data_IF_990414029642
#
_entry.id   IF_990414029642
#
_cell.length_a   1.000
_cell.length_b   1.000
_cell.length_c   1.000
_cell.angle_alpha   90.00
_cell.angle_beta   90.00
_cell.angle_gamma   90.00
#
_symmetry.space_group_name_H-M   'P 1'
#
loop_
_entity.id
_entity.type
_entity.pdbx_description
1 polymer ?
#
# COMPACT_ATOMS: atom_id res chain seq x y z
N UNK A 1 -12.15 -15.89 -2.90
CA UNK A 1 -10.11 -15.39 -2.52
C UNK A 1 -9.41 -13.95 -2.10
N UNK A 2 -10.11 -13.23 -3.43
CA UNK A 2 -9.14 -12.62 -3.39
C UNK A 2 -9.29 -10.69 -2.24
N UNK A 3 -10.35 -10.76 -1.79
CA UNK A 3 -10.00 -10.24 -0.58
C UNK A 3 -9.01 -10.43 0.57
N UNK A 4 -9.22 -11.47 0.50
CA UNK A 4 -8.24 -11.86 1.78
C UNK A 4 -6.66 -11.46 1.35
N UNK A 5 -6.00 -11.39 0.53
CA UNK A 5 -4.87 -10.78 -0.14
C UNK A 5 -4.97 -9.29 0.09
N UNK A 6 -5.99 -8.74 0.00
CA UNK A 6 -5.90 -7.07 0.07
C UNK A 6 -6.16 -6.51 1.39
N UNK A 7 -6.86 -7.60 2.23
CA UNK A 7 -6.98 -7.18 3.79
C UNK A 7 -5.88 -7.81 4.75
N UNK A 8 -5.19 -9.00 4.18
CA UNK A 8 -3.70 -9.88 4.72
C UNK A 8 -2.50 -9.84 3.96
N UNK A 9 -2.21 -8.50 3.71
CA UNK A 9 -1.03 -7.74 2.71
C UNK A 9 0.55 -8.71 3.49
N UNK A 10 0.08 -9.22 4.41
CA UNK A 10 1.33 -10.19 5.01
C UNK A 10 0.99 -11.67 4.43
N UNK A 11 0.00 -11.87 3.77
CA UNK A 11 -0.32 -13.52 3.20
C UNK A 11 0.27 -13.00 2.01
N UNK A 12 1.18 -12.52 1.71
CA UNK A 12 2.14 -12.31 -0.01
C UNK A 12 2.37 -13.85 -0.22
N UNK A 13 2.65 -14.11 -1.66
CA UNK A 13 2.77 -15.24 -2.14
C UNK A 13 2.15 -16.66 -1.93
N UNK A 14 0.33 -16.78 -1.14
CA UNK A 14 -0.10 -17.48 -1.39
C UNK A 14 -0.78 -17.37 -2.75
N UNK A 15 -1.27 -18.66 -3.44
CA UNK A 15 -1.62 -18.84 -4.83
C UNK A 15 -2.77 -18.81 -4.68
N UNK A 16 -3.37 -19.14 -3.48
CA UNK A 16 -4.71 -18.94 -3.05
C UNK A 16 -5.40 -20.01 -1.69
N UNK A 17 -6.81 -19.84 -1.69
CA UNK A 17 -7.20 -20.44 -0.45
C UNK A 17 -8.32 -21.53 -0.77
N UNK A 18 -8.14 -22.93 -0.38
CA UNK A 18 -9.11 -23.54 -0.42
C UNK A 18 -10.13 -23.70 1.25
N UNK A 19 -11.01 -23.82 0.78
CA UNK A 19 -12.26 -23.94 1.89
C UNK A 19 -12.06 -25.59 2.57
N UNK A 20 -11.95 -25.46 3.47
CA UNK A 20 -12.37 -26.93 3.96
C UNK A 20 -13.89 -27.10 4.24
N UNK A 21 -14.74 -27.90 3.99
CA UNK A 21 -16.05 -28.15 4.15
C UNK A 21 -16.25 -29.57 5.29
N UNK A 22 -17.31 -29.38 6.14
CA UNK A 22 -17.67 -30.47 6.77
C UNK A 22 -19.16 -30.02 7.27
N UNK A 23 -19.76 -30.82 8.27
CA UNK A 23 -20.83 -31.19 8.92
C UNK A 23 -21.74 -32.13 7.93
N UNK A 24 -22.88 -31.83 8.09
CA UNK A 24 -23.99 -32.78 7.29
C UNK A 24 -24.22 -32.17 5.74
N UNK A 25 -23.80 -32.98 5.02
CA UNK A 25 -23.84 -32.36 3.56
C UNK A 25 -23.07 -31.46 3.25
N UNK A 26 -21.62 -31.19 3.74
CA UNK A 26 -20.27 -30.28 3.24
C UNK A 26 -21.36 -28.74 3.46
N UNK A 27 -22.22 -28.67 3.91
CA UNK A 27 -22.13 -27.46 4.42
C UNK A 27 -21.90 -26.49 5.56
N UNK A 28 -21.19 -27.19 6.13
CA UNK A 28 -19.87 -25.45 6.62
C UNK A 28 -18.35 -25.71 6.56
N UNK A 29 -17.92 -24.32 6.16
CA UNK A 29 -16.48 -24.39 6.42
C UNK A 29 -15.93 -24.30 7.92
N UNK A 30 -14.96 -25.41 7.68
CA UNK A 30 -14.84 -26.37 9.20
C UNK A 30 -13.23 -25.88 9.00
N UNK A 31 -12.33 -24.89 8.12
CA UNK A 31 -11.38 -24.78 7.88
C UNK A 31 -10.80 -24.10 6.45
N UNK A 32 -9.69 -23.34 6.19
CA UNK A 32 -9.21 -22.41 5.54
C UNK A 32 -7.33 -23.27 5.29
N UNK A 33 -7.44 -23.74 4.35
CA UNK A 33 -6.23 -24.21 3.48
C UNK A 33 -5.39 -23.47 2.68
N UNK A 34 -4.24 -22.46 2.87
CA UNK A 34 -3.39 -21.65 2.17
C UNK A 34 -2.76 -22.78 1.29
N UNK A 35 -2.63 -22.33 -0.06
CA UNK A 35 -1.15 -22.83 -0.92
C UNK A 35 -0.45 -21.65 -1.11
N UNK A 36 0.90 -21.81 -1.12
CA UNK A 36 1.90 -20.86 -1.16
C UNK A 36 2.49 -21.29 -2.90
N UNK A 37 3.34 -20.09 -3.40
CA UNK A 37 4.00 -20.24 -4.68
C UNK A 37 5.32 -20.91 -4.00
N UNK A 38 5.81 -21.80 -3.03
CA UNK A 38 7.14 -21.93 -2.26
C UNK A 38 6.95 -23.48 -2.37
N UNK A 39 7.88 -24.00 -2.90
CA UNK A 39 8.18 -25.35 -2.70
C UNK A 39 8.40 -25.80 -1.32
N UNK A 40 9.13 -25.30 -0.48
CA UNK A 40 9.24 -25.32 1.15
C UNK A 40 8.88 -24.50 1.78
N UNK A 41 8.34 -24.87 2.93
CA UNK A 41 8.06 -23.63 3.62
C UNK A 41 8.81 -22.89 4.42
N UNK A 42 9.96 -23.02 4.28
CA UNK A 42 11.26 -22.31 5.09
C UNK A 42 11.93 -21.38 4.25
N UNK A 43 11.23 -21.49 2.71
CA UNK A 43 11.69 -20.39 1.71
C UNK A 43 10.34 -18.85 2.10
N UNK A 44 9.56 -19.91 2.39
CA UNK A 44 8.35 -18.25 3.20
C UNK A 44 8.83 -17.70 4.23
N UNK A 45 9.14 -18.38 5.44
CA UNK A 45 9.77 -17.87 6.47
C UNK A 45 10.80 -17.08 7.02
N UNK A 46 11.80 -17.19 5.33
CA UNK A 46 12.78 -16.45 5.12
C UNK A 46 12.57 -15.10 4.67
N UNK A 47 11.53 -15.44 3.82
CA UNK A 47 10.89 -14.19 3.02
C UNK A 47 9.87 -13.37 3.95
N UNK A 48 9.00 -13.57 4.76
CA UNK A 48 8.12 -13.41 5.38
C UNK A 48 9.58 -12.26 6.79
N UNK A 49 10.86 -12.97 7.31
CA UNK A 49 11.08 -12.38 8.12
C UNK A 49 12.20 -11.40 7.62
N UNK A 50 12.42 -11.43 5.95
CA UNK A 50 13.13 -10.54 5.74
C UNK A 50 12.16 -8.88 5.39
N UNK A 51 10.91 -9.40 5.16
CA UNK A 51 10.19 -8.12 4.77
C UNK A 51 9.56 -7.43 6.04
N UNK A 52 9.67 -8.55 6.92
CA UNK A 52 8.88 -7.93 8.70
C UNK A 52 9.79 -7.29 9.22
N UNK A 53 10.89 -7.41 9.16
CA UNK A 53 12.34 -6.50 9.48
C UNK A 53 12.90 -5.40 8.92
N UNK A 54 12.47 -4.70 7.53
CA UNK A 54 12.54 -3.90 6.99
C UNK A 54 10.88 -3.03 7.20
N UNK A 55 9.91 -3.49 7.62
CA UNK A 55 9.08 -2.87 7.78
C UNK A 55 9.00 -2.25 9.00
N UNK A 56 9.82 -3.20 10.09
CA UNK A 56 9.76 -2.74 11.68
C UNK A 56 11.08 -1.42 11.47
N UNK A 57 12.03 -1.49 10.42
CA UNK A 57 12.78 0.01 10.27
C UNK A 57 12.05 0.99 9.81
N UNK A 58 11.30 0.93 9.08
CA UNK A 58 10.28 2.10 8.30
C UNK A 58 9.18 2.39 9.40
N UNK A 59 8.53 1.83 10.00
CA UNK A 59 8.07 2.03 11.71
C UNK A 59 8.60 2.81 12.68
N UNK A 60 9.88 2.87 12.67
CA UNK A 60 10.82 2.81 13.79
C UNK A 60 10.32 4.22 14.59
N UNK A 61 10.15 4.60 15.31
CA UNK A 61 9.55 6.02 16.67
C UNK A 61 8.36 6.53 15.46
N UNK A 62 7.37 5.52 14.99
CA UNK A 62 6.18 5.66 14.44
C UNK A 62 5.22 4.67 15.71
N UNK A 63 5.39 3.38 15.37
CA UNK A 63 4.54 2.45 16.05
C UNK A 63 4.77 2.81 17.79
N UNK A 64 3.55 2.70 18.20
CA UNK A 64 3.41 2.91 19.51
C UNK A 64 3.79 4.17 20.09
N UNK A 65 3.91 5.41 18.98
CA UNK A 65 4.36 7.13 19.21
C UNK A 65 3.04 7.31 19.56
N UNK A 66 2.56 7.92 20.81
CA UNK A 66 1.71 8.68 21.25
C UNK A 66 1.29 10.37 21.09
N UNK A 67 2.84 10.69 20.22
CA UNK A 67 2.87 11.97 20.40
C UNK A 67 2.57 12.74 19.06
N UNK A 68 2.20 11.63 17.84
CA UNK A 68 2.11 11.73 16.83
C UNK A 68 0.84 11.22 16.11
N UNK A 69 0.32 12.15 15.85
CA UNK A 69 -1.34 12.05 15.37
C UNK A 69 -1.11 11.38 14.19
N UNK A 70 -2.75 10.76 13.62
CA UNK A 70 -3.07 9.94 12.41
C UNK A 70 -2.32 10.41 11.06
N UNK A 71 -2.21 11.57 10.87
CA UNK A 71 -1.68 12.37 9.63
C UNK A 71 -0.27 12.41 9.92
N UNK A 72 0.47 12.75 11.29
CA UNK A 72 1.98 12.63 10.91
C UNK A 72 2.29 11.52 10.91
N UNK A 73 1.89 10.28 11.52
CA UNK A 73 2.01 8.47 11.10
C UNK A 73 1.91 8.77 9.44
N UNK A 74 0.88 8.51 8.86
CA UNK A 74 0.82 8.35 7.63
C UNK A 74 1.59 9.20 6.47
N UNK A 75 1.85 10.30 6.43
CA UNK A 75 2.76 11.02 6.05
C UNK A 75 4.29 10.58 6.50
N UNK A 76 5.04 10.45 7.26
CA UNK A 76 5.85 9.71 7.79
C UNK A 76 6.02 8.33 7.14
N UNK A 77 5.24 7.29 7.05
CA UNK A 77 5.63 6.06 6.39
C UNK A 77 5.05 6.16 5.01
N UNK A 78 4.16 7.44 4.64
CA UNK A 78 4.19 7.40 3.52
C UNK A 78 5.66 7.99 2.41
N UNK A 79 6.63 9.23 3.22
CA UNK A 79 7.55 9.49 2.75
C UNK A 79 8.69 8.31 2.60
N UNK A 80 8.76 7.80 3.79
CA UNK A 80 9.55 6.24 4.40
C UNK A 80 9.48 5.41 3.13
N UNK A 81 8.17 5.16 2.93
CA UNK A 81 8.29 3.93 1.61
C UNK A 81 8.67 4.10 0.34
N UNK A 82 8.16 5.91 0.22
CA UNK A 82 8.81 5.93 -1.39
C UNK A 82 10.49 6.15 -1.47
N UNK A 83 10.55 6.86 -0.49
CA UNK A 83 12.49 6.37 -0.09
C UNK A 83 13.13 5.11 -0.16
N UNK A 84 12.41 4.13 0.13
CA UNK A 84 12.71 2.81 0.30
C UNK A 84 12.69 2.09 -0.65
N UNK A 85 11.55 2.45 -1.65
CA UNK A 85 11.21 1.33 -2.91
C UNK A 85 11.70 1.78 -4.03
N UNK A 86 12.06 1.50 -4.84
CA UNK A 86 12.03 1.80 -6.44
C UNK A 86 11.02 1.41 -7.48
N UNK A 87 10.65 2.24 -8.08
CA UNK A 87 9.33 1.33 -9.31
C UNK A 87 10.08 1.00 -9.96
N UNK A 88 9.71 -0.20 -10.32
CA UNK A 88 10.12 -1.34 -11.34
C UNK A 88 9.82 -1.15 -13.06
N UNK A 89 10.47 0.06 -13.45
CA UNK A 89 10.22 0.75 -14.69
C UNK A 89 11.08 -0.14 -16.07
N UNK A 90 12.03 -0.90 -15.26
CA UNK A 90 13.09 -1.90 -16.44
C UNK A 90 12.16 -3.20 -16.47
N UNK A 91 12.01 -3.71 -15.33
CA UNK A 91 10.85 -5.05 -15.78
C UNK A 91 9.64 -4.87 -16.52
N UNK A 92 8.46 -3.70 -15.83
CA UNK A 92 7.97 -3.07 -16.23
C UNK A 92 7.59 -2.97 -18.39
N UNK A 93 8.92 -2.42 -18.46
CA UNK A 93 8.62 -1.66 -19.87
C UNK A 93 9.57 -3.28 -20.82
N UNK A 94 10.09 -4.52 -20.21
CA UNK A 94 10.48 -5.33 -21.18
C UNK A 94 9.36 -6.39 -20.88
N UNK A 95 8.17 -6.29 -20.42
CA UNK A 95 7.22 -7.33 -19.85
C UNK A 95 7.94 -8.49 -19.09
N UNK A 96 8.51 -8.14 -18.28
CA UNK A 96 9.46 -9.62 -17.45
C UNK A 96 9.23 -8.88 -15.45
N UNK A 97 8.40 -8.54 -15.18
CA UNK A 97 7.76 -8.15 -13.83
C UNK A 97 7.56 -9.23 -13.26
N UNK A 98 8.42 -9.53 -12.08
CA UNK A 98 8.57 -10.82 -11.40
C UNK A 98 6.88 -10.71 -10.48
N UNK A 99 6.57 -11.98 -10.07
CA UNK A 99 5.35 -12.11 -9.23
C UNK A 99 5.44 -10.68 -7.96
N UNK A 100 6.48 -11.00 -7.24
CA UNK A 100 6.88 -10.30 -5.94
C UNK A 100 6.99 -8.72 -6.11
N UNK A 101 6.69 -7.81 -7.78
CA UNK A 101 6.21 -6.83 -7.87
C UNK A 101 4.87 -6.44 -7.77
N UNK A 102 4.20 -7.34 -7.28
CA UNK A 102 2.34 -6.97 -7.48
C UNK A 102 2.10 -7.41 -5.57
N UNK A 103 3.25 -7.61 -4.81
CA UNK A 103 3.02 -8.00 -3.28
C UNK A 103 3.74 -7.32 -2.74
N UNK A 104 3.60 -7.18 -1.56
CA UNK A 104 3.93 -6.33 -0.62
C UNK A 104 5.77 -6.67 -0.21
N UNK A 105 6.04 -7.79 -0.59
CA UNK A 105 7.18 -8.62 -0.56
C UNK A 105 8.37 -7.70 -1.53
N UNK A 106 7.76 -7.46 -2.83
CA UNK A 106 8.48 -6.93 -3.71
C UNK A 106 9.17 -5.62 -3.30
N UNK A 107 7.87 -4.42 -2.19
CA UNK A 107 8.38 -3.53 -1.46
C UNK A 107 9.53 -4.03 -0.23
N UNK A 108 9.10 -4.58 0.91
CA UNK A 108 9.62 -4.25 2.08
C UNK A 108 10.17 -5.79 1.73
N UNK A 109 10.52 -6.56 1.27
CA UNK A 109 11.52 -7.88 0.92
C UNK A 109 13.06 -7.30 0.15
N UNK A 110 12.49 -7.19 -1.54
CA UNK A 110 13.09 -6.76 -2.22
C UNK A 110 13.15 -5.03 -2.82
N UNK A 111 12.91 -4.39 -2.28
CA UNK A 111 13.03 -3.11 -2.15
C UNK A 111 12.69 -2.24 -3.91
N UNK A 112 12.33 -3.17 -4.48
CA UNK A 112 11.28 -2.95 -5.85
C UNK A 112 9.87 -3.60 -6.48
N UNK A 113 9.37 -2.86 -6.97
CA UNK A 113 7.70 -3.16 -7.09
C UNK A 113 7.22 -2.10 -7.87
N UNK A 114 5.87 -2.47 -8.49
CA UNK A 114 5.00 -1.63 -9.18
C UNK A 114 3.83 -0.85 -8.41
N UNK A 115 2.57 -0.03 -8.70
CA UNK A 115 1.84 0.52 -7.88
C UNK A 115 1.20 -0.78 -7.02
N UNK A 116 0.98 -1.95 -7.18
CA UNK A 116 -0.02 -3.03 -6.40
C UNK A 116 0.88 -3.29 -5.40
N UNK A 117 2.01 -3.51 -5.42
CA UNK A 117 3.28 -3.94 -4.28
C UNK A 117 3.43 -2.41 -3.03
N UNK A 118 3.39 -1.24 -3.74
CA UNK A 118 3.05 0.01 -2.77
C UNK A 118 2.16 0.10 -2.45
N UNK A 119 0.67 -0.07 -2.89
CA UNK A 119 -0.47 -0.09 -2.22
C UNK A 119 -0.40 -1.02 -0.74
N UNK A 120 -0.46 -2.22 -1.20
CA UNK A 120 -0.32 -3.06 -0.18
C UNK A 120 1.18 -3.07 0.96
N UNK A 121 2.01 -2.75 0.38
CA UNK A 121 3.05 -2.34 1.57
C UNK A 121 2.48 -1.21 2.78
N UNK A 122 2.11 0.06 2.28
CA UNK A 122 1.14 0.97 2.34
C UNK A 122 0.52 0.97 3.51
N UNK A 123 -0.86 -0.14 2.97
CA UNK A 123 -1.86 -0.95 4.20
C UNK A 123 -1.24 -1.12 4.73
N UNK A 124 -0.53 -2.29 4.97
CA UNK A 124 0.13 -2.81 6.30
C UNK A 124 1.20 -1.88 7.00
N UNK A 125 1.75 -1.23 6.69
CA UNK A 125 2.25 -0.55 7.58
C UNK A 125 1.23 0.44 8.62
N UNK A 126 0.04 1.10 7.87
CA UNK A 126 -0.68 1.74 8.08
C UNK A 126 -1.82 1.25 9.37
N UNK A 127 -1.89 -0.15 8.86
CA UNK A 127 -2.99 -0.94 9.76
C UNK A 127 -2.01 -1.16 11.42
N UNK A 128 -0.55 -1.54 10.66
CA UNK A 128 0.48 -1.22 12.00
C UNK A 128 0.43 -0.71 13.42
N UNK A 129 0.04 0.96 12.56
CA UNK A 129 0.05 1.97 13.53
C UNK A 129 -1.18 2.44 13.96
N UNK A 130 -2.24 1.49 13.57
CA UNK A 130 -3.64 1.39 13.94
C UNK A 130 -4.42 2.40 13.03
N UNK A 131 -4.13 3.22 11.87
CA UNK A 131 -4.32 3.60 10.76
C UNK A 131 -5.20 2.66 9.57
N UNK A 132 -6.95 2.85 9.80
CA UNK A 132 -8.05 2.16 8.78
C UNK A 132 -7.62 2.56 7.52
N UNK A 133 -7.35 1.77 6.25
CA UNK A 133 -7.09 1.86 5.11
C UNK A 133 -7.40 0.95 4.16
N UNK A 134 -7.95 1.18 3.02
CA UNK A 134 -8.51 0.04 1.69
C UNK A 134 -7.80 0.15 0.94
N UNK A 135 -7.11 -0.72 0.22
CA UNK A 135 -6.43 -1.34 -1.32
C UNK A 135 -7.31 -0.61 -2.49
N UNK A 136 -7.49 0.32 -3.33
CA UNK A 136 -7.91 0.72 -4.20
C UNK A 136 -7.00 0.67 -5.64
N UNK A 137 -8.13 0.10 -6.56
CA UNK A 137 -7.44 -0.28 -8.20
C UNK A 137 -8.82 -0.02 -9.00
N UNK A 138 -7.76 0.58 -10.38
CA UNK A 138 -8.49 1.18 -11.66
C UNK A 138 -7.69 0.30 -12.59
N UNK A 139 -8.68 -0.77 -13.62
CA UNK A 139 -8.26 -1.37 -14.80
C UNK A 139 -7.89 -0.87 -16.05
N UNK A 140 -9.12 0.20 -15.62
CA UNK A 140 -8.56 1.26 -16.95
C UNK A 140 -7.48 2.15 -16.83
N UNK A 141 -6.97 2.43 -15.72
CA UNK A 141 -5.64 3.03 -15.48
C UNK A 141 -4.55 2.23 -15.34
N UNK A 142 -4.61 0.89 -15.26
CA UNK A 142 -3.70 -0.48 -14.44
C UNK A 142 -2.73 -0.02 -13.68
N UNK A 143 -3.94 0.82 -12.21
CA UNK A 143 -3.06 0.91 -11.44
C UNK A 143 -3.66 0.93 -10.07
N UNK A 144 -2.85 1.10 -9.06
CA UNK A 144 -3.14 0.94 -7.82
C UNK A 144 -3.00 1.87 -6.84
N UNK A 145 -3.28 2.35 -5.89
CA UNK A 145 -3.61 3.37 -4.52
C UNK A 145 -3.74 2.77 -3.47
N UNK A 146 -4.09 3.58 -2.15
CA UNK A 146 -5.05 3.70 -1.13
C UNK A 146 -6.18 4.85 -1.22
N UNK A 147 -7.11 4.05 -0.47
CA UNK A 147 -7.75 5.33 0.22
C UNK A 147 -7.52 5.22 2.02
N UNK A 148 -7.34 6.24 2.77
CA UNK A 148 -6.76 6.24 4.06
C UNK A 148 -7.64 7.26 4.76
N UNK A 149 -7.87 6.40 6.32
CA UNK A 149 -8.63 7.27 6.76
C UNK A 149 -8.03 8.64 8.39
N UNK A 150 -8.09 9.23 7.94
CA UNK A 150 -7.58 9.92 8.85
C UNK A 150 -8.87 10.93 9.55
N UNK A 151 -8.59 11.08 11.26
CA UNK A 151 -10.06 11.36 11.58
C UNK A 151 -11.54 10.80 11.23
N UNK A 152 -11.50 9.69 11.25
CA UNK A 152 -12.38 9.07 10.53
C UNK A 152 -13.05 9.65 9.16
N UNK A 153 -12.55 10.39 8.87
CA UNK A 153 -12.77 10.92 7.09
C UNK A 153 -11.82 10.19 6.15
N UNK A 154 -12.39 9.50 4.89
CA UNK A 154 -11.42 8.83 3.67
C UNK A 154 -10.62 9.53 2.89
N UNK A 155 -9.56 9.71 2.45
CA UNK A 155 -9.04 10.25 1.44
C UNK A 155 -8.08 9.69 0.44
N UNK A 156 -8.02 9.76 -1.17
CA UNK A 156 -7.14 9.22 -1.47
C UNK A 156 -5.63 9.57 -0.83
N UNK A 157 -4.55 8.30 -1.07
CA UNK A 157 -3.37 8.15 -1.20
C UNK A 157 -2.54 7.73 -2.21
N UNK A 158 -1.55 8.03 -2.71
CA UNK A 158 -1.09 7.33 -4.37
C UNK A 158 0.71 7.30 -3.85
N UNK A 159 1.10 6.56 -3.00
CA UNK A 159 2.88 6.40 -2.92
C UNK A 159 3.03 6.45 -4.27
N UNK A 160 3.12 5.99 -5.27
CA UNK A 160 3.71 5.55 -6.44
C UNK A 160 3.71 6.12 -7.06
N UNK A 161 2.49 7.52 -7.03
CA UNK A 161 2.95 8.23 -7.91
C UNK A 161 3.70 10.10 -7.55
N UNK A 162 3.57 9.44 -6.25
CA UNK A 162 4.88 10.69 -5.29
C UNK A 162 6.47 10.09 -5.54
N UNK A 163 6.26 8.64 -5.81
CA UNK A 163 7.83 8.38 -5.95
C UNK A 163 8.38 8.99 -7.27
N UNK A 164 9.10 9.37 -7.45
CA UNK A 164 9.92 10.04 -8.68
C UNK A 164 10.35 8.85 -9.39
N UNK A 165 10.11 8.48 -10.90
CA UNK A 165 10.93 7.12 -11.53
C UNK A 165 11.95 7.59 -11.89
N UNK A 166 12.54 9.07 -12.04
CA UNK A 166 13.57 9.16 -12.18
C UNK A 166 14.57 9.58 -11.04
N UNK A 167 14.43 8.91 -10.08
CA UNK A 167 14.98 8.21 -8.71
C UNK A 167 15.71 9.39 -7.96
N UNK A 168 15.27 10.82 -7.92
CA UNK A 168 16.46 11.92 -7.34
C UNK A 168 16.50 11.47 -5.95
N UNK A 169 17.55 10.84 -5.67
CA UNK A 169 17.59 10.72 -4.14
C UNK A 169 17.14 11.21 -3.04
N UNK A 170 16.06 11.34 -2.23
CA UNK A 170 15.76 12.07 -1.39
C UNK A 170 15.07 12.94 -1.45
N UNK A 171 13.85 12.47 -2.88
CA UNK A 171 12.87 13.27 -3.70
C UNK A 171 11.75 12.56 -3.10
N UNK A 172 11.01 13.32 -2.79
CA UNK A 172 9.37 12.77 -2.72
C UNK A 172 8.48 13.61 -2.79
N UNK A 173 7.08 13.15 -3.78
CA UNK A 173 6.28 14.52 -4.03
C UNK A 173 5.09 14.09 -3.10
N UNK A 174 4.13 15.00 -3.34
CA UNK A 174 3.04 15.20 -2.00
C UNK A 174 1.89 15.58 -3.01
N UNK A 175 1.46 15.24 -4.53
CA UNK A 175 0.98 16.12 -4.94
C UNK A 175 -0.44 14.53 -5.04
N UNK A 176 -0.39 13.53 -4.39
CA UNK A 176 -1.61 12.63 -4.45
C UNK A 176 -1.59 11.99 -3.08
N UNK A 177 -1.49 12.83 -2.18
CA UNK A 177 -1.27 12.33 -0.40
C UNK A 177 -2.66 13.18 0.07
N UNK A 178 -3.58 12.28 0.89
CA UNK A 178 -4.90 13.01 0.68
C UNK A 178 -5.66 14.02 0.59
N UNK A 179 -5.93 13.74 -0.80
CA UNK A 179 -6.89 13.68 -1.89
C UNK A 179 -8.10 13.63 -1.49
N UNK A 180 -9.14 14.36 -1.82
CA UNK A 180 -10.34 14.17 -2.22
C UNK A 180 -10.33 13.19 -3.71
N UNK A 181 -11.75 13.01 -3.69
CA UNK A 181 -11.90 11.91 -5.20
C UNK A 181 -11.95 13.34 -6.23
N UNK A 182 -12.40 14.45 -5.78
CA UNK A 182 -11.81 15.44 -7.26
C UNK A 182 -10.64 16.09 -6.88
N UNK A 183 -9.63 15.81 -5.94
CA UNK A 183 -8.48 16.66 -6.05
C UNK A 183 -7.64 15.48 -6.59
N UNK A 184 -7.66 13.94 -6.62
CA UNK A 184 -6.94 13.10 -6.94
C UNK A 184 -7.32 12.95 -8.74
N UNK A 185 -8.28 13.37 -9.72
CA UNK A 185 -8.35 13.86 -10.55
C UNK A 185 -7.69 14.41 -11.33
N UNK A 186 -7.31 15.60 -10.37
CA UNK A 186 -6.16 17.04 -11.10
C UNK A 186 -5.38 16.66 -11.41
N UNK A 187 -4.65 15.28 -10.78
CA UNK A 187 -3.23 14.71 -10.62
C UNK A 187 -3.21 13.54 -11.56
N UNK A 188 -4.48 13.52 -12.72
CA UNK A 188 -4.58 12.28 -13.95
C UNK A 188 -4.93 11.18 -13.58
N UNK A 189 -5.81 11.14 -11.90
CA UNK A 189 -6.45 9.73 -11.78
C UNK A 189 -7.69 9.73 -12.42
N UNK A 190 -8.09 8.96 -13.41
CA UNK A 190 -9.44 9.04 -14.23
C UNK A 190 -10.39 7.98 -13.92
N UNK A 191 -11.30 8.93 -13.74
CA UNK A 191 -13.00 8.90 -13.01
C UNK A 191 -13.67 7.40 -13.55
N UNK A 192 -14.56 6.96 -12.43
CA UNK A 192 -15.49 5.95 -12.78
C UNK A 192 -14.99 4.31 -13.14
N UNK A 193 -13.56 4.24 -11.92
CA UNK A 193 -13.15 3.63 -12.17
C UNK A 193 -12.63 2.66 -11.37
N UNK A 194 -13.25 2.88 -10.06
CA UNK A 194 -13.27 1.58 -9.21
C UNK A 194 -13.71 0.47 -9.28
N UNK A 195 -13.19 -0.70 -9.88
CA UNK A 195 -13.43 -2.00 -10.34
C UNK A 195 -14.36 -2.88 -9.01
N UNK A 196 -14.00 -1.97 -7.65
CA UNK A 196 -15.02 -2.66 -6.70
C UNK A 196 -15.57 -1.25 -6.16
N UNK A 197 -15.94 -0.62 -6.81
CA UNK A 197 -17.27 0.86 -5.76
C UNK A 197 -18.08 0.49 -4.91
N UNK A 198 -18.89 -1.34 -4.87
CA UNK A 198 -18.86 -1.25 -3.33
C UNK A 198 -18.95 -0.98 -2.49
N UNK A 199 -17.77 -1.46 -2.28
CA UNK A 199 -16.45 -1.25 -0.86
C UNK A 199 -15.75 -0.21 -0.67
N UNK A 200 -15.19 0.69 -1.52
CA UNK A 200 -14.88 1.89 -1.21
C UNK A 200 -15.40 3.08 -0.91
N UNK A 201 -15.12 3.56 0.56
CA UNK A 201 -15.96 4.80 0.62
C UNK A 201 -15.28 6.15 -0.37
N UNK A 202 -16.21 6.65 -1.25
CA UNK A 202 -15.87 7.38 -2.24
C UNK A 202 -15.20 9.04 -1.26
N UNK A 203 -14.03 9.43 -0.98
CA UNK A 203 -13.54 10.52 -0.70
C UNK A 203 -13.80 12.07 -1.16
N UNK A 204 -14.85 12.97 -0.20
CA UNK A 204 -15.73 13.75 -0.55
C UNK A 204 -14.75 15.10 0.47
N UNK A 205 -13.98 15.26 1.37
CA UNK A 205 -13.04 16.24 2.26
C UNK A 205 -12.10 16.58 1.32
N UNK A 206 -12.55 18.30 1.24
CA UNK A 206 -11.10 18.54 0.33
C UNK A 206 -10.19 19.35 1.62
N UNK A 207 -10.29 18.93 2.38
CA UNK A 207 -9.05 19.47 3.97
C UNK A 207 -8.22 19.62 3.29
N UNK A 208 -7.54 18.67 2.61
CA UNK A 208 -6.06 18.74 2.38
C UNK A 208 -5.90 18.73 0.92
N UNK A 209 -7.04 19.30 -0.17
CA UNK A 209 -6.61 19.48 -1.46
C UNK A 209 -5.43 20.33 -1.88
N UNK A 210 -5.47 21.32 -1.45
CA UNK A 210 -4.65 22.35 -1.08
C UNK A 210 -3.27 22.65 -0.04
N UNK A 211 -3.26 21.63 0.01
CA UNK A 211 -2.32 21.80 1.84
C UNK A 211 -0.71 21.64 1.38
N UNK A 212 -0.41 22.68 2.16
CA UNK A 212 1.36 22.92 1.97
C UNK A 212 2.37 21.63 1.64
N UNK A 213 2.40 20.76 1.55
CA UNK A 213 2.66 19.16 1.40
C UNK A 213 2.37 18.93 -0.30
N UNK A 214 1.78 19.66 -1.02
CA UNK A 214 1.70 20.00 -2.20
C UNK A 214 2.76 20.93 -3.32
N UNK A 215 3.26 20.77 -2.35
CA UNK A 215 4.46 22.09 -2.76
C UNK A 215 5.77 21.62 -2.70
N UNK A 216 6.41 20.12 -3.09
CA UNK A 216 7.08 19.55 -3.37
C UNK A 216 7.86 19.24 -2.44
N UNK A 217 8.97 20.86 -2.66
CA UNK A 217 10.08 20.83 -1.79
C UNK A 217 9.66 20.95 -0.27
N UNK A 218 8.68 21.68 0.17
CA UNK A 218 8.66 21.82 1.94
C UNK A 218 8.26 20.78 2.50
N UNK A 219 7.77 19.48 2.61
CA UNK A 219 7.20 18.37 3.16
C UNK A 219 8.61 17.81 3.40
N UNK A 220 9.51 17.29 2.61
CA UNK A 220 10.47 16.43 3.17
C UNK A 220 11.85 17.22 3.90
N UNK A 221 11.45 18.64 4.20
CA UNK A 221 12.34 19.47 5.41
C UNK A 221 11.50 19.30 6.20
N UNK A 222 10.44 19.18 6.53
CA UNK A 222 9.43 18.74 7.49
C UNK A 222 9.73 17.68 8.66
N UNK A 223 9.53 16.49 7.55
CA UNK A 223 9.83 15.14 8.04
C UNK A 223 11.23 14.66 8.58
N UNK A 224 12.43 15.06 8.01
CA UNK A 224 13.71 15.27 8.49
C UNK A 224 14.20 15.30 9.69
N UNK A 225 13.14 17.35 10.29
CA UNK A 225 13.39 17.51 11.55
C UNK A 225 12.74 17.66 12.64
N UNK A 226 12.03 16.54 12.26
CA UNK A 226 11.41 15.88 13.71
C UNK A 226 11.64 14.27 14.06
#
# INVERSE_FOLDING_TARGET
>A
CEFIWYESPELFRSTGFIAELGGKNESQIVGLKCSYIYDKPQDFVRDYNIAMKNADKLLKGIEGNSTLNDLEKALLLHDRLALFCEYDVVNLDNDTLPDSAFNMYGVLGEGIAVCMGYALAYDYLLERVGIDSQYCSSQRMNHAWNVVYIDNEPYHVDVTWDDPTDDISGQVFHDNFLRSTEGIKETGHKYGVFDRTDYITTPKSTKYDDYFWQDSMTSFQLVNNK
#
